data_IF_224594745841
#
_entry.id   IF_224594745841
#
_cell.length_a   1.000
_cell.length_b   1.000
_cell.length_c   1.000
_cell.angle_alpha   90.00
_cell.angle_beta   90.00
_cell.angle_gamma   90.00
#
_symmetry.space_group_name_H-M   'P 1'
#
loop_
_entity.id
_entity.type
_entity.pdbx_description
1 polymer ?
#
# COMPACT_ATOMS: atom_id res chain seq x y z
N UNK A 1 -7.81 20.34 21.43
CA UNK A 1 -9.12 19.96 21.00
C UNK A 1 -9.08 18.63 21.05
N UNK A 2 -10.02 17.69 21.11
CA UNK A 2 -10.14 16.36 20.81
C UNK A 2 -10.12 16.37 19.39
N UNK A 3 -10.89 16.76 18.88
CA UNK A 3 -11.83 16.82 17.75
C UNK A 3 -10.85 16.88 16.53
N UNK A 4 -9.57 16.82 16.81
CA UNK A 4 -8.94 16.56 15.78
C UNK A 4 -8.26 15.49 15.77
N UNK A 5 -8.15 14.24 17.61
CA UNK A 5 -7.58 13.65 17.16
C UNK A 5 -8.33 12.53 16.80
N UNK A 6 -10.28 12.63 17.00
CA UNK A 6 -11.23 12.09 16.50
C UNK A 6 -11.19 11.92 15.17
N UNK A 7 -11.22 12.92 14.38
CA UNK A 7 -10.83 12.86 12.73
C UNK A 7 -10.02 12.30 12.29
N UNK A 8 -8.60 12.52 12.79
CA UNK A 8 -7.64 11.62 12.76
C UNK A 8 -7.43 9.80 13.14
N UNK A 9 -8.16 9.54 14.20
CA UNK A 9 -8.62 8.45 14.09
C UNK A 9 -9.91 8.01 13.58
N UNK A 10 -10.55 8.67 12.78
CA UNK A 10 -11.83 7.85 11.59
C UNK A 10 -11.29 7.69 10.44
N UNK A 11 -10.03 8.36 10.01
CA UNK A 11 -9.35 8.54 8.78
C UNK A 11 -8.73 7.27 9.29
N UNK A 12 -7.36 6.76 10.04
CA UNK A 12 -6.93 6.27 10.00
C UNK A 12 -7.50 4.51 10.34
N UNK A 13 -8.68 4.61 10.68
CA UNK A 13 -9.55 3.08 11.30
C UNK A 13 -9.73 2.95 9.62
N UNK A 14 -10.36 3.89 9.07
CA UNK A 14 -11.16 3.58 7.48
C UNK A 14 -10.08 3.28 6.91
N UNK A 15 -9.01 3.88 6.57
CA UNK A 15 -7.61 3.48 6.14
C UNK A 15 -7.14 1.99 6.21
N UNK A 16 -6.83 1.99 7.38
CA UNK A 16 -6.63 0.24 7.77
C UNK A 16 -7.86 -0.61 7.63
N UNK A 17 -9.13 -0.02 7.69
CA UNK A 17 -10.10 -1.51 7.48
C UNK A 17 -9.87 -1.66 6.21
N UNK A 18 -9.77 -0.83 5.12
CA UNK A 18 -10.06 -0.86 3.50
C UNK A 18 -8.64 -1.30 2.90
N UNK A 19 -7.68 -1.03 3.19
CA UNK A 19 -6.48 -1.69 2.98
C UNK A 19 -6.26 -2.75 2.44
N UNK A 20 -6.82 -3.59 3.21
CA UNK A 20 -6.53 -5.50 2.95
C UNK A 20 -7.52 -5.40 1.92
N UNK A 21 -8.61 -5.56 1.81
CA UNK A 21 -9.88 -5.98 1.09
C UNK A 21 -9.17 -5.23 -0.49
N UNK A 22 -8.80 -4.00 -0.27
CA UNK A 22 -8.48 -2.95 -1.68
C UNK A 22 -7.24 -3.68 -2.34
N UNK A 23 -6.32 -3.96 -1.61
CA UNK A 23 -5.60 -4.42 -2.16
C UNK A 23 -5.26 -6.11 -2.23
N UNK A 24 -6.23 -6.73 -1.60
CA UNK A 24 -6.55 -8.33 -2.36
C UNK A 24 -7.67 -8.46 -3.77
N UNK A 25 -8.48 -7.42 -3.78
CA UNK A 25 -9.26 -6.85 -4.95
C UNK A 25 -8.28 -6.80 -6.15
N UNK A 26 -7.34 -5.77 -5.86
CA UNK A 26 -6.36 -5.78 -6.85
C UNK A 26 -5.83 -6.24 -7.50
N UNK A 27 -4.88 -7.63 -6.59
CA UNK A 27 -4.18 -8.36 -7.13
C UNK A 27 -4.80 -9.60 -7.66
N UNK A 28 -6.26 -10.36 -6.99
CA UNK A 28 -6.95 -11.29 -7.61
C UNK A 28 -7.28 -10.35 -9.40
N UNK A 29 -7.39 -9.45 -9.27
CA UNK A 29 -8.01 -8.82 -10.57
C UNK A 29 -6.84 -9.27 -11.70
N UNK A 30 -5.78 -9.01 -11.01
CA UNK A 30 -4.43 -8.89 -11.90
C UNK A 30 -3.64 -10.36 -12.35
N UNK A 31 -3.72 -11.03 -11.36
CA UNK A 31 -3.25 -12.51 -11.00
C UNK A 31 -4.02 -13.60 -11.82
N UNK A 32 -3.43 -14.11 -13.08
CA UNK A 32 -3.91 -15.06 -13.72
C UNK A 32 -4.54 -16.48 -12.68
N UNK A 33 -5.73 -16.91 -13.12
CA UNK A 33 -6.73 -17.66 -12.10
C UNK A 33 -5.71 -19.14 -11.60
N UNK A 34 -4.89 -19.50 -12.48
CA UNK A 34 -4.30 -20.88 -11.66
C UNK A 34 -3.47 -20.28 -10.61
N UNK A 35 -2.97 -19.07 -10.68
CA UNK A 35 -1.26 -18.40 -9.76
C UNK A 35 -2.41 -17.52 -8.69
N UNK A 36 -3.75 -17.35 -8.68
CA UNK A 36 -4.16 -16.70 -7.73
C UNK A 36 -3.84 -16.94 -6.25
N UNK A 37 -3.85 -18.34 -5.92
CA UNK A 37 -3.18 -19.13 -4.64
C UNK A 37 -1.69 -18.68 -3.87
N UNK A 38 -1.43 -18.81 -5.39
CA UNK A 38 0.12 -18.43 -4.89
C UNK A 38 0.66 -16.67 -4.62
N UNK A 39 -0.44 -15.97 -5.33
CA UNK A 39 0.02 -14.45 -5.14
C UNK A 39 -0.42 -14.02 -4.10
N UNK A 40 -1.77 -14.77 -3.58
CA UNK A 40 -2.41 -14.48 -2.39
C UNK A 40 -1.27 -14.64 -1.15
N UNK A 41 -0.86 -15.73 -1.32
CA UNK A 41 0.46 -16.10 -0.28
C UNK A 41 1.33 -15.44 -0.25
N UNK A 42 1.63 -15.10 -1.43
CA UNK A 42 3.21 -14.01 -1.31
C UNK A 42 2.93 -12.56 -0.78
N UNK A 43 1.50 -11.98 -0.90
CA UNK A 43 0.73 -11.10 -0.91
C UNK A 43 0.70 -10.83 0.69
N UNK A 44 0.16 -12.06 1.69
CA UNK A 44 0.01 -12.41 2.58
C UNK A 44 1.62 -12.17 3.23
N UNK A 45 2.65 -13.45 2.78
CA UNK A 45 3.48 -13.13 3.39
C UNK A 45 4.96 -11.95 3.35
N UNK A 46 4.08 -10.90 1.86
CA UNK A 46 4.88 -9.59 2.24
C UNK A 46 4.64 -8.63 3.38
N UNK A 47 2.95 -8.51 3.41
CA UNK A 47 1.96 -7.97 4.50
C UNK A 47 2.74 -8.29 6.38
N UNK A 48 2.83 -9.49 5.95
CA UNK A 48 3.75 -9.98 7.86
C UNK A 48 4.99 -10.18 7.73
N UNK A 49 5.22 -9.92 6.34
CA UNK A 49 6.85 -9.32 6.43
C UNK A 49 7.42 -7.76 7.01
N UNK A 50 6.43 -7.07 6.06
CA UNK A 50 6.29 -5.63 6.69
C UNK A 50 6.01 -4.98 8.03
N UNK A 51 4.94 -5.84 8.75
CA UNK A 51 4.24 -5.66 9.93
C UNK A 51 5.76 -6.35 11.03
N UNK A 52 6.09 -7.56 10.63
CA UNK A 52 7.25 -7.97 11.25
C UNK A 52 8.21 -6.53 12.04
N UNK A 53 8.52 -6.42 10.89
CA UNK A 53 9.59 -4.90 10.63
C UNK A 53 9.34 -3.55 10.78
N UNK A 54 8.36 -3.44 10.27
CA UNK A 54 7.81 -2.18 10.64
C UNK A 54 7.48 -1.75 12.01
N UNK A 55 6.63 -2.78 12.68
CA UNK A 55 6.41 -2.50 14.40
C UNK A 55 7.72 -2.06 15.12
N UNK A 56 8.89 -2.91 14.95
CA UNK A 56 10.47 -2.38 15.68
C UNK A 56 10.80 -1.13 15.72
N UNK A 57 10.95 -1.16 13.85
CA UNK A 57 11.44 0.03 13.19
C UNK A 57 10.41 1.60 14.07
N UNK A 58 9.18 1.54 13.38
CA UNK A 58 8.49 2.40 13.83
C UNK A 58 8.52 3.04 15.61
N UNK A 59 8.68 1.67 16.30
CA UNK A 59 8.35 1.60 17.07
C UNK A 59 10.25 2.49 18.21
N UNK A 60 11.08 2.12 17.72
CA UNK A 60 12.59 2.56 17.65
C UNK A 60 12.37 4.25 17.64
N UNK A 61 11.88 4.61 16.42
CA UNK A 61 11.55 5.89 16.11
C UNK A 61 10.84 6.31 17.31
N UNK A 62 9.71 6.38 17.60
CA UNK A 62 8.91 6.50 19.17
C UNK A 62 9.92 6.60 20.14
N UNK A 63 10.49 5.31 20.58
CA UNK A 63 11.68 5.88 21.86
C UNK A 63 12.88 7.04 21.64
N UNK A 64 13.68 6.91 20.24
CA UNK A 64 14.74 7.91 20.49
C UNK A 64 14.04 9.41 20.13
N UNK A 65 12.79 9.86 19.41
CA UNK A 65 12.32 10.68 19.00
C UNK A 65 10.31 11.38 19.34
N UNK A 66 10.17 10.24 19.74
CA UNK A 66 8.69 10.42 20.30
C UNK A 66 7.76 10.29 19.03
N UNK A 67 6.62 10.62 19.37
CA UNK A 67 5.41 9.99 18.51
C UNK A 67 5.13 10.85 17.27
N UNK A 68 5.32 12.27 17.33
CA UNK A 68 5.91 13.39 16.46
C UNK A 68 6.10 12.85 15.19
N UNK A 69 7.61 12.40 15.40
CA UNK A 69 8.62 12.05 14.21
C UNK A 69 7.71 11.07 13.72
N UNK A 70 7.52 10.05 14.12
CA UNK A 70 6.98 8.93 14.23
C UNK A 70 5.84 8.77 12.64
N UNK A 71 5.06 9.72 13.13
CA UNK A 71 3.80 9.98 12.54
C UNK A 71 3.94 10.90 11.03
N UNK A 72 5.06 11.34 10.98
CA UNK A 72 5.69 12.45 9.83
C UNK A 72 6.21 11.23 9.34
N UNK A 73 7.27 10.18 9.65
CA UNK A 73 8.11 9.02 8.90
C UNK A 73 7.21 7.96 8.34
N UNK A 74 6.06 7.80 8.85
CA UNK A 74 4.96 6.66 8.75
C UNK A 74 3.99 7.23 7.40
N UNK A 75 3.68 8.89 7.39
CA UNK A 75 2.99 9.55 6.44
C UNK A 75 4.00 9.71 5.08
N UNK A 76 5.22 9.93 5.32
CA UNK A 76 5.86 10.23 4.33
C UNK A 76 6.33 8.86 3.57
N UNK A 77 6.59 7.32 3.87
CA UNK A 77 6.52 6.46 3.70
C UNK A 77 5.41 5.95 2.98
N UNK A 78 4.12 6.28 3.59
CA UNK A 78 3.09 6.17 2.78
C UNK A 78 2.78 6.63 1.38
N UNK A 79 3.00 8.23 1.44
CA UNK A 79 2.91 8.58 0.85
C UNK A 79 3.76 8.45 -0.78
N UNK A 80 4.89 7.91 -0.33
CA UNK A 80 6.41 7.65 -1.48
C UNK A 80 5.91 6.27 -1.86
N UNK A 81 5.20 5.41 -1.11
CA UNK A 81 4.78 3.87 -1.80
C UNK A 81 3.39 4.26 -2.55
N UNK A 82 2.43 4.96 -2.45
CA UNK A 82 1.57 5.41 -3.16
C UNK A 82 2.09 5.99 -4.52
N UNK A 83 2.82 7.21 -4.66
CA UNK A 83 3.79 7.57 -5.47
C UNK A 83 4.19 7.06 -6.46
N UNK A 84 5.15 5.54 -5.91
CA UNK A 84 6.06 4.68 -6.52
C UNK A 84 4.92 3.69 -7.61
N UNK A 85 3.40 3.11 -6.60
CA UNK A 85 2.65 2.28 -6.86
C UNK A 85 2.17 2.82 -8.38
N UNK A 86 1.75 4.35 -7.87
CA UNK A 86 0.83 5.21 -8.91
C UNK A 86 1.90 5.22 -10.67
N UNK A 87 3.10 5.59 -9.96
CA UNK A 87 4.11 5.81 -11.62
C UNK A 87 4.29 4.43 -11.96
N UNK A 88 4.21 3.28 -11.02
CA UNK A 88 4.54 1.70 -11.64
C UNK A 88 2.94 1.57 -12.73
N UNK A 89 1.75 1.86 -12.31
CA UNK A 89 0.53 1.55 -12.54
C UNK A 89 0.69 2.39 -14.21
N UNK A 90 1.20 3.78 -14.21
CA UNK A 90 0.69 4.30 -15.10
C UNK A 90 1.68 3.91 -16.48
N UNK A 91 2.92 3.41 -15.81
CA UNK A 91 3.56 2.54 -16.82
C UNK A 91 3.26 1.23 -17.76
N UNK A 92 2.36 0.51 -17.02
CA UNK A 92 1.86 -0.40 -17.24
C UNK A 92 1.13 -0.69 -18.26
N UNK A 93 -0.45 0.09 -17.54
CA UNK A 93 -1.19 0.81 -18.94
C UNK A 93 -0.95 1.47 -19.45
N UNK A 94 0.37 2.28 -20.00
CA UNK A 94 1.03 2.73 -20.87
C UNK A 94 1.66 1.44 -22.51
N UNK A 95 1.63 0.35 -22.17
CA UNK A 95 2.32 -0.85 -22.55
C UNK A 95 0.62 -1.30 -23.79
N UNK A 96 -0.41 -1.14 -23.18
CA UNK A 96 -1.47 -1.91 -23.53
C UNK A 96 -2.12 -0.86 -24.88
N UNK A 97 -1.78 0.50 -24.85
CA UNK A 97 -2.26 1.44 -25.43
C UNK A 97 -1.44 1.33 -27.28
N UNK A 98 -0.38 1.08 -26.96
CA UNK A 98 0.60 1.46 -28.19
C UNK A 98 0.72 -0.10 -29.02
N UNK A 99 0.03 -0.98 -28.14
CA UNK A 99 -0.25 -2.77 -29.08
C UNK A 99 -1.61 -2.53 -30.00
N UNK A 100 -2.96 -2.21 -29.40
CA UNK A 100 -3.71 -2.07 -29.80
C UNK A 100 -3.71 -1.04 -31.50
N UNK A 101 -3.01 -0.08 -31.26
CA UNK A 101 -2.79 0.98 -32.31
C UNK A 101 -1.79 0.39 -33.51
N UNK A 102 -1.17 -0.23 -33.07
CA UNK A 102 -0.06 -1.03 -33.69
C UNK A 102 -0.87 -2.38 -34.29
N UNK A 103 -1.73 -3.10 -33.76
CA UNK A 103 -1.95 -4.09 -34.66
C UNK A 103 -3.43 -3.53 -35.11
N UNK A 104 -4.14 -2.40 -35.55
CA UNK A 104 -5.23 -1.71 -35.99
C UNK A 104 -4.50 -0.67 -37.49
N UNK A 105 -3.42 -1.11 -37.63
CA UNK A 105 -2.57 -0.08 -38.29
C UNK A 105 -1.81 -0.72 -39.83
#
# INVERSE_FOLDING_TARGET
SWDGVAIAGAFCGAGHGFIFPILLALLVDRAPETDRGSAMSFFTALFDVGTLIGGPILGAIIDSAGWGPMYVVAGVALGMASVVFWRWDRWVMSGETESSTAVEA
#
